data_IF_532520492784
#
_entry.id   IF_532520492784
#
_cell.length_a   1.000
_cell.length_b   1.000
_cell.length_c   1.000
_cell.angle_alpha   90.00
_cell.angle_beta   90.00
_cell.angle_gamma   90.00
#
_symmetry.space_group_name_H-M   'P 1'
#
loop_
_entity.id
_entity.type
_entity.pdbx_description
1 polymer ?
#
# COMPACT_ATOMS: atom_id res chain seq x y z
N UNK A 1 1.52 59.57 -18.99
CA UNK A 1 2.96 58.87 -19.10
C UNK A 1 3.22 58.61 -17.64
N UNK A 2 3.43 59.69 -16.86
CA UNK A 2 4.36 59.44 -15.42
C UNK A 2 3.45 57.87 -15.15
N UNK A 3 2.22 58.25 -14.64
CA UNK A 3 1.62 57.22 -13.95
C UNK A 3 1.66 55.90 -14.74
N UNK A 4 1.89 55.48 -16.25
CA UNK A 4 2.68 54.29 -16.83
C UNK A 4 4.57 53.89 -16.17
N UNK A 5 5.18 55.14 -16.24
CA UNK A 5 6.13 54.85 -16.04
C UNK A 5 6.49 54.44 -13.94
N UNK A 6 5.44 55.00 -13.45
CA UNK A 6 5.73 55.00 -11.92
C UNK A 6 5.22 53.42 -11.42
N UNK A 7 3.94 52.59 -12.83
CA UNK A 7 3.57 51.45 -12.38
C UNK A 7 4.48 50.74 -13.28
N UNK A 8 5.27 50.54 -14.00
CA UNK A 8 6.41 49.96 -14.71
C UNK A 8 7.93 49.53 -13.34
N UNK A 9 7.87 51.38 -13.04
CA UNK A 9 8.41 50.91 -11.77
C UNK A 9 8.40 50.24 -10.55
N UNK A 10 7.83 49.88 -10.22
CA UNK A 10 6.73 49.48 -9.42
C UNK A 10 6.74 48.34 -9.42
N UNK A 11 6.61 47.69 -10.70
CA UNK A 11 6.40 46.12 -10.97
C UNK A 11 7.76 45.39 -10.99
N UNK A 12 8.77 46.59 -11.63
CA UNK A 12 10.33 45.73 -11.77
C UNK A 12 10.62 45.85 -10.19
N UNK A 13 10.40 46.59 -9.09
CA UNK A 13 11.19 46.79 -7.83
C UNK A 13 9.99 45.68 -7.36
N UNK A 14 8.93 45.11 -7.73
CA UNK A 14 8.05 44.49 -6.78
C UNK A 14 9.43 42.64 -7.43
N UNK A 15 9.16 42.83 -8.24
CA UNK A 15 10.16 41.15 -9.36
C UNK A 15 11.19 41.06 -8.81
N UNK A 16 12.23 42.71 -8.76
CA UNK A 16 13.43 42.24 -8.04
C UNK A 16 13.26 41.67 -6.60
N UNK A 17 12.20 41.90 -5.95
CA UNK A 17 12.69 41.45 -4.63
C UNK A 17 11.59 40.08 -4.38
N UNK A 18 10.76 39.58 -5.22
CA UNK A 18 10.73 38.05 -5.48
C UNK A 18 12.29 37.68 -6.12
N UNK A 19 13.21 38.00 -6.54
CA UNK A 19 14.03 37.22 -7.08
C UNK A 19 15.23 37.29 -5.60
N UNK A 20 15.47 38.09 -5.05
CA UNK A 20 16.06 38.51 -3.98
C UNK A 20 15.71 37.25 -3.01
N UNK A 21 14.25 37.62 -2.90
CA UNK A 21 13.84 36.17 -1.90
C UNK A 21 14.12 34.64 -2.05
N UNK A 22 13.88 34.63 -3.71
CA UNK A 22 14.47 33.33 -4.30
C UNK A 22 15.97 32.80 -3.83
N UNK A 23 16.84 33.63 -4.18
CA UNK A 23 18.35 33.49 -4.34
C UNK A 23 18.88 33.56 -2.64
N UNK A 24 17.91 34.22 -1.49
CA UNK A 24 18.00 34.64 0.03
C UNK A 24 17.52 32.74 0.71
N UNK A 25 16.86 32.12 -0.37
CA UNK A 25 15.81 31.32 0.26
C UNK A 25 14.99 32.18 1.86
N UNK A 26 14.56 33.36 1.72
CA UNK A 26 13.49 34.38 2.66
C UNK A 26 12.63 35.18 1.55
N UNK A 27 11.32 34.14 2.03
CA UNK A 27 10.47 35.03 1.52
C UNK A 27 9.26 35.95 2.08
N UNK A 28 9.54 35.98 3.48
CA UNK A 28 9.20 36.62 4.70
C UNK A 28 8.37 38.06 3.76
N UNK A 29 9.40 38.72 3.17
CA UNK A 29 8.77 40.20 2.29
C UNK A 29 7.39 39.97 1.40
N UNK A 30 7.54 38.49 0.62
CA UNK A 30 6.56 38.68 -0.31
C UNK A 30 4.74 38.44 0.26
N UNK A 31 4.07 39.37 -0.21
CA UNK A 31 2.72 39.42 0.25
C UNK A 31 1.77 40.05 -1.16
N UNK A 32 0.63 39.63 -1.34
CA UNK A 32 -0.48 39.86 -2.04
C UNK A 32 0.00 41.55 -3.15
N UNK A 33 0.25 41.97 -1.70
CA UNK A 33 0.23 43.66 -2.47
C UNK A 33 1.23 43.66 -3.28
N UNK A 34 2.49 43.16 -2.89
CA UNK A 34 3.54 43.16 -3.47
C UNK A 34 3.74 42.88 -5.01
N UNK A 35 3.09 41.44 -4.71
CA UNK A 35 2.84 40.23 -6.24
C UNK A 35 1.87 41.20 -7.44
N UNK A 36 0.79 41.82 -6.35
CA UNK A 36 -0.24 42.63 -7.51
C UNK A 36 0.28 43.67 -7.91
N UNK A 37 1.67 44.31 -7.86
CA UNK A 37 2.72 45.12 -8.62
C UNK A 37 3.08 44.86 -9.78
N UNK A 38 2.94 43.47 -10.03
CA UNK A 38 4.20 42.79 -10.93
C UNK A 38 3.00 42.48 -11.98
N UNK A 39 3.16 43.63 -13.17
CA UNK A 39 2.78 43.63 -14.31
C UNK A 39 2.55 41.80 -14.83
N UNK A 40 1.20 41.61 -15.55
CA UNK A 40 0.50 40.53 -16.00
C UNK A 40 0.85 38.90 -15.29
N UNK A 41 0.86 39.05 -13.89
CA UNK A 41 0.75 38.48 -12.79
C UNK A 41 -0.13 38.18 -12.24
N UNK A 42 -1.27 36.73 -12.64
CA UNK A 42 -2.15 36.66 -12.14
C UNK A 42 -2.28 35.32 -10.47
N UNK A 43 -2.90 35.70 -9.63
CA UNK A 43 -2.36 34.61 -8.83
C UNK A 43 -3.80 34.42 -7.74
N UNK A 44 -3.78 33.50 -6.80
CA UNK A 44 -5.00 33.50 -5.50
C UNK A 44 -4.58 34.12 -4.50
N UNK A 45 -4.95 34.80 -4.49
CA UNK A 45 -4.54 35.55 -2.90
C UNK A 45 -4.70 35.05 -1.79
N UNK A 46 -5.55 33.76 -1.51
CA UNK A 46 -5.54 32.93 -0.72
C UNK A 46 -4.28 31.78 -0.19
N UNK A 47 -3.61 31.47 -1.32
CA UNK A 47 -2.81 30.91 -1.12
C UNK A 47 -0.74 31.61 -1.22
N UNK A 48 -1.28 32.48 -0.61
CA UNK A 48 0.24 33.54 -0.87
C UNK A 48 1.40 33.04 0.27
N UNK A 49 0.93 32.07 1.27
CA UNK A 49 2.12 31.57 2.44
C UNK A 49 2.22 30.11 1.09
N UNK A 50 1.96 29.75 0.28
CA UNK A 50 2.30 28.46 -0.38
C UNK A 50 3.42 29.30 -1.61
N UNK A 51 2.65 30.49 -1.92
CA UNK A 51 3.72 30.81 -2.98
C UNK A 51 5.05 31.29 -2.35
N UNK A 52 5.10 31.68 -0.88
CA UNK A 52 6.30 31.77 -0.26
C UNK A 52 7.09 30.79 -0.23
N UNK A 53 6.86 29.90 0.35
CA UNK A 53 7.35 28.46 0.36
C UNK A 53 7.84 27.91 -1.06
N UNK A 54 7.08 27.73 -2.27
CA UNK A 54 7.66 27.84 -3.41
C UNK A 54 8.73 28.76 -4.04
N UNK A 55 8.58 29.89 -3.50
CA UNK A 55 9.94 31.10 -4.10
C UNK A 55 11.28 30.61 -3.32
N UNK A 56 10.77 30.44 -1.82
CA UNK A 56 12.11 29.69 -1.11
C UNK A 56 12.88 28.66 -1.24
N UNK A 57 12.29 28.17 -2.10
CA UNK A 57 12.82 26.85 -2.61
C UNK A 57 13.24 26.88 -4.20
N UNK A 58 13.30 28.03 -4.91
CA UNK A 58 13.91 28.51 -5.96
C UNK A 58 15.06 28.66 -5.75
N UNK A 59 16.19 28.54 -6.57
CA UNK A 59 17.82 28.69 -6.62
C UNK A 59 17.61 30.23 -7.50
N UNK A 60 15.99 30.61 -8.42
CA UNK A 60 16.46 31.74 -9.04
C UNK A 60 14.78 31.85 -9.98
N UNK A 61 14.62 33.00 -9.70
CA UNK A 61 12.82 33.34 -10.48
C UNK A 61 13.51 34.30 -11.87
N UNK A 62 13.87 34.09 -13.23
CA UNK A 62 14.59 34.68 -14.18
C UNK A 62 13.45 35.84 -14.54
N UNK A 63 12.48 35.64 -14.69
CA UNK A 63 11.42 37.27 -15.29
C UNK A 63 10.10 36.56 -14.27
N UNK A 64 9.28 37.52 -14.94
CA UNK A 64 7.62 37.47 -14.50
C UNK A 64 6.88 36.07 -15.02
N UNK A 65 7.58 35.52 -16.58
CA UNK A 65 6.85 34.09 -16.96
C UNK A 65 7.17 33.30 -15.83
N UNK A 66 8.61 33.39 -15.54
CA UNK A 66 9.25 31.65 -14.64
C UNK A 66 8.23 32.33 -13.25
N UNK A 67 7.65 33.42 -13.05
CA UNK A 67 6.95 33.02 -11.32
C UNK A 67 5.65 33.28 -12.01
N UNK A 68 5.35 33.50 -12.87
CA UNK A 68 3.67 33.05 -13.10
C UNK A 68 3.41 31.67 -13.50
N UNK A 69 4.86 30.39 -14.10
CA UNK A 69 4.70 29.39 -14.34
C UNK A 69 5.06 28.48 -12.53
N UNK A 70 5.31 29.38 -12.11
CA UNK A 70 6.14 28.45 -10.34
C UNK A 70 4.10 28.75 -9.82
N UNK A 71 3.72 30.80 -9.83
CA UNK A 71 2.10 30.85 -8.97
C UNK A 71 1.53 29.53 -9.53
N UNK A 72 1.37 29.51 -11.10
CA UNK A 72 0.28 28.07 -11.78
C UNK A 72 0.81 27.20 -11.03
N UNK A 73 1.92 26.49 -11.19
CA UNK A 73 2.32 25.26 -10.00
C UNK A 73 2.17 24.89 -8.82
N UNK A 74 2.03 26.05 -8.15
CA UNK A 74 1.33 26.07 -6.72
C UNK A 74 -0.20 25.44 -6.63
N UNK A 75 -1.08 26.45 -7.42
CA UNK A 75 -2.65 26.36 -7.27
C UNK A 75 -2.77 24.90 -8.63
N UNK A 76 -1.99 24.43 -8.98
CA UNK A 76 -2.51 22.99 -9.98
C UNK A 76 -2.29 22.44 -8.54
N UNK A 77 -1.30 22.30 -7.90
CA UNK A 77 -0.69 21.49 -7.02
C UNK A 77 -1.19 21.36 -5.87
N UNK A 78 -1.96 22.69 -5.08
CA UNK A 78 -2.81 22.49 -4.11
C UNK A 78 -4.41 22.09 -4.56
N UNK A 79 -4.68 22.08 -6.19
CA UNK A 79 -6.07 21.70 -6.46
C UNK A 79 -5.48 20.28 -6.31
N UNK A 80 -4.78 19.26 -7.32
CA UNK A 80 -4.55 18.35 -7.09
C UNK A 80 -4.50 17.53 -5.74
N UNK A 81 -3.86 18.01 -4.76
CA UNK A 81 -3.76 17.56 -3.20
C UNK A 81 -5.26 17.69 -2.61
N UNK A 82 -6.24 18.98 -2.88
CA UNK A 82 -7.44 18.83 -2.59
C UNK A 82 -8.30 17.64 -2.84
N UNK A 83 -7.85 17.17 -4.55
CA UNK A 83 -8.53 16.41 -5.16
C UNK A 83 -8.17 14.68 -4.44
N UNK A 84 -7.24 14.37 -3.69
CA UNK A 84 -6.63 13.76 -3.06
C UNK A 84 -7.55 13.34 -1.42
N UNK A 85 -7.31 14.57 -1.26
CA UNK A 85 -8.18 14.65 0.20
C UNK A 85 -9.79 14.29 -0.19
N UNK A 86 -10.30 14.36 -0.87
CA UNK A 86 -11.78 14.29 -1.24
C UNK A 86 -11.73 12.74 -1.95
N UNK A 87 -11.17 12.15 -2.72
CA UNK A 87 -11.11 10.30 -2.79
C UNK A 87 -10.52 9.86 -1.87
N UNK A 88 -9.82 10.58 -0.54
CA UNK A 88 -9.88 9.52 0.30
C UNK A 88 -10.96 9.60 1.16
N UNK A 89 -11.73 10.97 1.86
CA UNK A 89 -13.01 11.43 2.62
C UNK A 89 -14.52 10.77 2.46
N UNK A 90 -14.16 10.97 0.40
CA UNK A 90 -15.52 9.47 -0.44
C UNK A 90 -15.23 8.49 -0.57
N UNK A 91 -14.07 7.78 -0.36
CA UNK A 91 -13.37 6.31 -0.52
C UNK A 91 -14.15 5.95 -1.77
N UNK A 92 -13.46 7.45 -3.01
CA UNK A 92 -13.79 6.91 -4.31
C UNK A 92 -12.61 7.91 -4.88
N UNK A 93 -11.65 6.93 -5.21
CA UNK A 93 -10.34 7.84 -6.19
C UNK A 93 -10.33 7.06 -7.44
N UNK A 94 -11.05 6.91 -8.12
CA UNK A 94 -11.42 6.41 -9.26
C UNK A 94 -11.14 7.57 -10.70
N UNK A 95 -11.72 9.39 -9.89
CA UNK A 95 -11.36 10.56 -10.72
C UNK A 95 -9.49 10.75 -10.46
N UNK A 96 -8.95 10.15 -10.08
CA UNK A 96 -7.50 10.23 -9.66
C UNK A 96 -6.81 10.22 -10.98
N UNK A 97 -5.99 10.86 -11.08
CA UNK A 97 -5.35 10.82 -12.69
C UNK A 97 -3.71 11.04 -12.55
N UNK A 98 -2.69 10.07 -13.39
CA UNK A 98 -1.53 10.48 -13.32
C UNK A 98 -1.41 11.86 -13.40
N UNK A 99 -1.87 12.78 -14.29
CA UNK A 99 -1.96 13.98 -14.50
C UNK A 99 -2.23 14.73 -12.85
N UNK A 100 -3.49 14.47 -12.08
CA UNK A 100 -3.87 14.79 -11.07
C UNK A 100 -2.17 14.52 -10.03
N UNK A 101 -2.00 12.95 -9.96
CA UNK A 101 -0.43 12.75 -9.00
C UNK A 101 0.72 13.88 -9.35
N UNK A 102 0.73 14.02 -10.83
CA UNK A 102 2.33 14.83 -10.99
C UNK A 102 2.17 16.25 -10.76
N UNK A 103 0.63 16.66 -10.82
CA UNK A 103 0.54 18.49 -10.61
C UNK A 103 0.97 18.75 -9.33
N UNK A 104 1.31 17.49 -8.05
CA UNK A 104 1.25 17.84 -6.84
C UNK A 104 3.04 17.94 -6.50
N UNK A 105 3.19 19.35 -5.96
CA UNK A 105 4.83 19.27 -6.27
C UNK A 105 5.59 18.39 -4.85
N UNK A 106 6.37 18.14 -5.31
CA UNK A 106 6.70 17.27 -4.76
C UNK A 106 7.01 15.71 -4.22
N UNK A 107 5.60 15.44 -5.05
CA UNK A 107 4.82 13.83 -5.13
C UNK A 107 5.62 13.11 -6.24
N UNK A 108 6.62 11.70 -5.85
CA UNK A 108 7.57 10.65 -6.36
C UNK A 108 6.28 9.44 -6.66
N UNK A 109 5.82 9.02 -7.60
CA UNK A 109 5.50 7.79 -7.96
C UNK A 109 5.42 7.31 -8.75
N UNK A 110 4.95 5.75 -9.16
CA UNK A 110 5.05 5.57 -10.79
C UNK A 110 3.54 4.73 -10.87
N UNK A 111 3.48 5.65 -12.41
CA UNK A 111 2.30 5.49 -13.35
C UNK A 111 1.71 4.15 -13.44
N UNK A 112 2.67 3.48 -13.19
CA UNK A 112 1.99 1.90 -13.63
C UNK A 112 1.40 1.22 -12.34
N UNK A 113 1.68 1.68 -11.04
CA UNK A 113 0.86 1.56 -10.22
C UNK A 113 -0.79 2.38 -9.78
N UNK A 114 -0.91 3.27 -11.04
CA UNK A 114 -2.06 4.12 -10.48
C UNK A 114 -3.00 3.53 -9.69
N UNK A 115 -3.51 2.53 -10.46
CA UNK A 115 -4.88 1.41 -9.79
C UNK A 115 -4.43 1.30 -8.32
N UNK A 116 -3.39 1.03 -8.07
CA UNK A 116 -3.23 0.31 -6.53
C UNK A 116 -3.20 1.73 -5.87
N UNK A 117 -2.79 2.57 -5.88
CA UNK A 117 -2.71 4.18 -5.39
C UNK A 117 -3.94 4.41 -4.75
N UNK A 118 -4.81 4.25 -6.26
CA UNK A 118 -6.06 4.97 -6.23
C UNK A 118 -7.01 3.81 -5.14
N UNK A 119 -6.95 2.80 -5.32
CA UNK A 119 -7.16 1.44 -3.87
C UNK A 119 -7.11 1.81 -2.60
N UNK A 120 -5.81 2.10 -2.77
CA UNK A 120 -4.79 2.75 -0.92
C UNK A 120 -5.29 4.24 -0.67
N UNK A 121 -5.56 5.02 -1.67
CA UNK A 121 -6.01 6.33 -1.26
C UNK A 121 -7.57 6.08 -0.93
N UNK A 122 -8.48 5.35 -1.64
CA UNK A 122 -9.73 5.49 -1.17
C UNK A 122 -10.22 4.31 0.04
N UNK A 123 -9.29 3.33 0.41
CA UNK A 123 -9.06 3.01 1.96
C UNK A 123 -8.94 3.74 2.88
N UNK A 124 -8.14 4.58 2.98
CA UNK A 124 -8.15 6.12 3.99
C UNK A 124 -9.07 6.94 4.18
N UNK A 125 -9.16 7.26 5.38
CA UNK A 125 -9.98 8.25 6.50
C UNK A 125 -9.86 9.54 5.84
N UNK A 126 -8.46 9.85 5.69
CA UNK A 126 -8.01 11.28 5.95
C UNK A 126 -6.93 10.93 5.13
N UNK A 127 -5.56 11.75 4.09
CA UNK A 127 -4.32 12.59 3.57
C UNK A 127 -4.50 13.78 4.24
N UNK A 128 -3.33 13.67 5.46
CA UNK A 128 -3.53 15.10 6.18
C UNK A 128 -2.86 16.57 5.63
N UNK A 129 -1.43 15.78 4.76
CA UNK A 129 -0.67 16.56 3.80
C UNK A 129 -0.14 15.71 2.87
N UNK A 130 0.60 16.08 2.05
CA UNK A 130 1.62 15.68 1.14
C UNK A 130 2.68 14.46 1.47
N UNK A 131 3.30 14.70 2.92
CA UNK A 131 4.40 13.61 3.08
C UNK A 131 3.74 12.72 3.56
N UNK A 132 1.98 12.40 4.39
CA UNK A 132 1.18 11.15 4.45
C UNK A 132 0.99 10.82 2.82
N UNK A 133 0.59 11.40 1.93
CA UNK A 133 0.51 11.03 0.49
C UNK A 133 1.73 9.70 0.35
N UNK A 134 2.85 10.69 0.38
CA UNK A 134 4.31 9.91 0.10
C UNK A 134 4.16 8.61 0.52
N UNK A 135 4.00 8.83 2.19
CA UNK A 135 4.17 7.56 2.78
C UNK A 135 3.53 6.69 2.55
N UNK A 136 1.92 6.60 1.86
CA UNK A 136 1.05 5.80 1.62
C UNK A 136 1.38 5.23 0.08
N UNK A 137 1.83 6.11 -0.95
CA UNK A 137 2.47 5.62 -1.77
C UNK A 137 3.78 4.58 -2.26
N UNK A 138 4.78 5.12 -1.04
CA UNK A 138 6.12 4.44 -0.63
C UNK A 138 5.46 2.96 0.00
N UNK A 139 4.38 3.09 0.65
CA UNK A 139 3.91 1.81 1.56
C UNK A 139 3.28 0.99 0.15
N UNK A 140 2.15 1.33 -0.70
CA UNK A 140 1.91 0.17 -1.57
C UNK A 140 3.13 -0.03 -2.81
N UNK A 141 3.84 0.79 -2.98
CA UNK A 141 5.07 0.48 -3.54
C UNK A 141 5.54 -0.82 -3.45
N UNK A 142 5.76 -0.92 -1.74
CA UNK A 142 6.93 -1.45 -1.08
C UNK A 142 5.76 -2.76 -0.86
N UNK A 143 4.50 -3.05 -0.84
CA UNK A 143 3.50 -4.08 -0.91
C UNK A 143 3.62 -4.83 -2.13
N UNK A 144 3.48 -3.94 -3.20
CA UNK A 144 3.74 -4.78 -4.48
C UNK A 144 4.91 -5.31 -4.80
N UNK A 145 6.15 -4.70 -4.42
CA UNK A 145 7.27 -5.46 -4.07
C UNK A 145 7.40 -6.80 -3.63
N UNK A 146 7.01 -6.64 -2.17
CA UNK A 146 6.67 -8.30 -1.23
C UNK A 146 5.73 -8.81 -1.80
N UNK A 147 5.02 -8.52 -2.70
CA UNK A 147 3.46 -9.65 -3.06
C UNK A 147 4.23 -10.24 -4.37
N UNK A 148 5.47 -9.36 -5.00
CA UNK A 148 6.08 -10.10 -6.25
C UNK A 148 7.38 -10.92 -6.29
N UNK A 149 8.06 -10.87 -4.78
CA UNK A 149 9.10 -11.87 -4.14
C UNK A 149 7.79 -13.33 -3.73
N UNK A 150 6.86 -13.00 -3.36
CA UNK A 150 6.04 -14.45 -2.97
C UNK A 150 5.79 -14.58 -4.00
N UNK A 151 5.10 -14.12 -5.30
CA UNK A 151 4.43 -14.93 -6.48
C UNK A 151 5.81 -15.51 -7.37
N UNK A 152 7.48 -14.80 -6.81
CA UNK A 152 8.76 -15.40 -6.95
C UNK A 152 9.17 -16.87 -6.45
N UNK A 153 8.68 -16.81 -5.57
CA UNK A 153 8.59 -17.92 -4.56
C UNK A 153 7.76 -18.82 -5.18
N UNK A 154 6.41 -18.94 -5.22
CA UNK A 154 5.51 -20.03 -5.78
C UNK A 154 6.21 -20.75 -7.00
N UNK A 155 6.47 -19.38 -7.82
CA UNK A 155 6.80 -19.87 -9.39
C UNK A 155 8.30 -20.52 -9.84
N UNK A 156 9.31 -20.55 -8.46
CA UNK A 156 10.19 -20.94 -8.62
C UNK A 156 10.16 -22.44 -7.25
N UNK A 157 9.42 -22.47 -6.65
CA UNK A 157 8.62 -23.41 -5.91
C UNK A 157 10.25 -23.11 -4.24
N UNK A 158 10.61 -22.38 -4.20
CA UNK A 158 11.60 -22.12 -3.52
C UNK A 158 10.91 -20.55 -2.72
N UNK A 159 10.13 -20.95 -1.06
CA UNK A 159 9.77 -20.15 -0.11
C UNK A 159 10.61 -19.60 1.11
N UNK A 160 12.21 -19.76 0.91
CA UNK A 160 12.39 -19.92 1.90
C UNK A 160 13.03 -18.34 2.30
N UNK A 161 12.95 -17.70 0.83
CA UNK A 161 13.15 -16.02 1.47
C UNK A 161 12.15 -15.53 1.96
N UNK A 162 10.93 -15.91 1.89
CA UNK A 162 9.07 -15.61 1.94
C UNK A 162 9.57 -15.15 3.63
N UNK A 163 9.56 -13.98 4.09
CA UNK A 163 10.31 -14.03 5.97
C UNK A 163 8.55 -13.06 6.21
N UNK A 164 8.96 -13.37 7.71
CA UNK A 164 7.66 -12.52 8.60
C UNK A 164 7.40 -10.81 7.50
N UNK A 165 8.75 -10.50 7.84
CA UNK A 165 8.64 -9.06 7.30
C UNK A 165 8.36 -9.05 5.58
N UNK A 166 8.60 -10.10 4.69
CA UNK A 166 8.14 -10.21 3.48
C UNK A 166 6.30 -9.55 3.75
N UNK A 167 5.95 -10.77 4.54
CA UNK A 167 4.40 -11.03 4.63
C UNK A 167 3.77 -9.52 5.19
N UNK A 168 4.20 -9.30 6.18
CA UNK A 168 3.87 -7.83 7.07
C UNK A 168 3.79 -6.62 6.38
N UNK A 169 4.73 -6.64 5.42
CA UNK A 169 5.15 -5.42 3.79
C UNK A 169 4.14 -5.16 2.96
N UNK A 170 2.96 -6.69 2.84
CA UNK A 170 1.98 -6.64 2.09
C UNK A 170 0.40 -6.15 2.59
N UNK A 171 0.14 -5.12 2.39
CA UNK A 171 -0.62 -4.34 2.87
C UNK A 171 -2.20 -5.30 2.93
N UNK A 172 -3.15 -5.23 3.73
CA UNK A 172 -4.60 -5.54 3.90
C UNK A 172 -4.05 -7.38 4.57
N UNK A 173 -2.53 -8.16 4.33
CA UNK A 173 -2.65 -9.81 4.69
C UNK A 173 -2.30 -9.84 6.36
N UNK A 174 -3.33 -10.88 6.84
CA UNK A 174 -3.38 -11.04 7.69
C UNK A 174 -3.06 -12.57 7.92
N UNK A 175 -2.55 -13.16 9.04
CA UNK A 175 -1.73 -14.49 9.18
C UNK A 175 -0.67 -14.53 10.38
N UNK A 176 -1.53 -15.78 11.34
CA UNK A 176 -0.45 -15.75 12.14
C UNK A 176 1.47 -16.10 11.98
N UNK A 177 2.23 -15.17 12.84
CA UNK A 177 3.46 -15.37 12.47
C UNK A 177 4.50 -17.08 12.95
N UNK A 178 3.61 -17.84 13.85
CA UNK A 178 3.98 -18.75 14.14
C UNK A 178 4.01 -19.67 13.04
N UNK A 179 2.87 -19.87 12.15
CA UNK A 179 2.95 -20.98 10.77
C UNK A 179 3.86 -20.54 9.75
N UNK A 180 4.72 -19.57 10.15
CA UNK A 180 5.54 -19.27 8.73
C UNK A 180 6.30 -20.26 7.88
N UNK A 181 7.10 -21.59 8.51
CA UNK A 181 7.21 -22.59 7.84
C UNK A 181 6.44 -23.21 7.24
N UNK A 182 5.30 -23.30 7.68
CA UNK A 182 4.11 -24.19 6.72
C UNK A 182 3.69 -23.48 6.37
N UNK A 183 3.41 -21.65 5.48
CA UNK A 183 3.19 -20.69 4.93
C UNK A 183 4.29 -21.23 3.34
N UNK A 184 5.45 -21.04 3.97
CA UNK A 184 6.66 -21.11 3.23
C UNK A 184 6.54 -22.39 2.01
N UNK A 185 6.32 -23.58 3.12
CA UNK A 185 6.06 -25.00 2.61
C UNK A 185 4.63 -24.76 1.58
N UNK A 186 3.77 -24.02 1.56
CA UNK A 186 2.52 -23.96 0.93
C UNK A 186 2.31 -23.15 -0.24
N UNK A 187 3.41 -22.00 0.17
CA UNK A 187 3.86 -20.72 -1.26
C UNK A 187 4.53 -21.86 -1.95
N UNK A 188 5.73 -22.60 -1.78
CA UNK A 188 6.24 -23.12 -2.27
C UNK A 188 6.10 -24.67 -3.67
N UNK A 189 4.48 -24.99 -3.13
CA UNK A 189 3.64 -25.66 -2.92
C UNK A 189 2.82 -25.47 -4.82
N UNK A 190 2.47 -23.73 -4.63
CA UNK A 190 1.87 -22.98 -5.52
C UNK A 190 2.69 -23.21 -6.99
N UNK A 191 2.17 -23.24 -8.08
CA UNK A 191 2.52 -22.51 -9.55
C UNK A 191 2.45 -21.33 -9.74
N UNK A 192 2.11 -20.82 -9.04
CA UNK A 192 0.91 -19.28 -9.46
C UNK A 192 0.49 -18.83 -8.20
N UNK A 193 0.44 -17.43 -7.58
CA UNK A 193 -0.55 -16.54 -6.89
C UNK A 193 -0.60 -15.77 -7.35
N UNK A 194 -1.83 -15.76 -7.87
CA UNK A 194 -2.71 -14.49 -9.02
C UNK A 194 -2.64 -13.15 -8.12
N UNK A 195 -2.82 -13.05 -7.10
CA UNK A 195 -3.46 -12.11 -6.45
C UNK A 195 -3.02 -11.78 -5.02
N UNK A 196 -3.33 -11.39 -4.01
CA UNK A 196 -3.26 -10.99 -2.91
C UNK A 196 -4.25 -11.70 -2.03
N UNK A 197 -5.33 -11.70 -2.50
CA UNK A 197 -6.62 -12.24 -2.06
C UNK A 197 -6.51 -14.11 -2.16
N UNK A 198 -5.64 -14.18 -3.31
CA UNK A 198 -5.18 -15.80 -3.20
C UNK A 198 -4.39 -16.29 -3.20
N UNK A 199 -3.20 -15.00 -2.11
CA UNK A 199 -2.67 -15.23 -1.16
C UNK A 199 -3.28 -15.33 0.36
N UNK A 200 -3.67 -14.65 0.35
CA UNK A 200 -4.86 -14.70 1.78
C UNK A 200 -5.57 -15.79 2.10
N UNK A 201 -5.81 -16.23 0.98
CA UNK A 201 -6.81 -17.61 1.19
C UNK A 201 -5.91 -18.81 1.43
N UNK A 202 -4.74 -18.93 0.48
CA UNK A 202 -3.72 -19.92 0.61
C UNK A 202 -3.21 -20.48 2.45
N UNK A 203 -3.19 -18.51 3.01
CA UNK A 203 -2.49 -18.63 4.56
C UNK A 203 -4.03 -19.31 5.13
N UNK A 204 -4.92 -18.86 4.88
CA UNK A 204 -6.37 -18.81 5.88
C UNK A 204 -6.48 -20.55 5.65
N UNK A 205 -6.05 -21.68 4.76
CA UNK A 205 -5.88 -22.59 4.29
C UNK A 205 -4.63 -23.51 5.30
N UNK A 206 -3.63 -23.06 4.94
CA UNK A 206 -2.98 -23.44 6.34
C UNK A 206 -3.32 -23.44 7.60
N UNK A 207 -3.76 -22.17 8.07
CA UNK A 207 -4.45 -22.34 9.33
C UNK A 207 -5.29 -23.08 9.77
N UNK A 208 -6.40 -22.94 9.10
CA UNK A 208 -7.38 -24.17 8.81
C UNK A 208 -6.83 -25.52 9.25
N UNK A 209 -6.11 -26.11 8.21
CA UNK A 209 -5.02 -27.44 7.95
C UNK A 209 -4.80 -27.44 9.44
N UNK A 210 -3.79 -26.90 9.60
CA UNK A 210 -3.30 -26.67 11.37
C UNK A 210 -4.15 -27.08 12.53
N UNK A 211 -4.95 -26.38 12.49
CA UNK A 211 -6.36 -26.53 13.12
C UNK A 211 -6.92 -28.02 13.38
N UNK A 212 -7.36 -28.27 12.51
CA UNK A 212 -7.99 -29.36 11.89
C UNK A 212 -6.92 -30.43 12.15
N UNK A 213 -5.79 -30.51 11.79
CA UNK A 213 -4.48 -31.39 12.20
C UNK A 213 -4.38 -31.65 13.80
N UNK A 214 -4.17 -30.61 14.29
CA UNK A 214 -4.45 -30.52 15.85
C UNK A 214 -5.84 -31.05 16.79
N UNK A 215 -7.10 -31.16 15.68
CA UNK A 215 -8.18 -31.74 16.17
C UNK A 215 -7.94 -33.33 16.31
N UNK A 216 -7.50 -33.54 15.57
CA UNK A 216 -7.17 -35.07 15.02
C UNK A 216 -5.96 -35.76 15.89
N UNK A 217 -4.94 -34.73 16.50
CA UNK A 217 -3.92 -35.01 17.53
C UNK A 217 -4.38 -35.24 19.11
N UNK A 218 -5.71 -34.29 19.06
CA UNK A 218 -6.16 -34.07 20.52
C UNK A 218 -7.05 -35.70 20.57
N UNK A 219 -7.63 -35.59 19.15
CA UNK A 219 -8.67 -37.15 19.46
C UNK A 219 -7.76 -38.57 19.63
N UNK A 220 -7.01 -38.79 18.97
CA UNK A 220 -5.40 -39.81 19.64
C UNK A 220 -5.54 -39.75 21.14
N UNK A 221 -4.73 -38.60 21.00
CA UNK A 221 -3.83 -38.49 22.91
C UNK A 221 -5.20 -38.48 23.61
N UNK A 222 -6.18 -38.19 23.30
CA UNK A 222 -7.82 -38.48 24.64
C UNK A 222 -8.63 -40.17 24.14
N UNK A 223 -7.89 -40.69 23.08
CA UNK A 223 -8.79 -41.71 22.66
C UNK A 223 -10.39 -41.56 22.41
N UNK A 224 -10.41 -40.76 21.72
CA UNK A 224 -11.83 -40.08 21.41
C UNK A 224 -11.58 -39.46 20.22
N UNK A 225 -11.79 -40.70 18.86
CA UNK A 225 -12.35 -40.10 17.32
C UNK A 225 -13.76 -39.54 17.30
N UNK A 226 -14.30 -39.37 18.59
CA UNK A 226 -16.18 -39.48 18.29
C UNK A 226 -16.32 -37.50 17.24
N UNK A 227 -15.41 -36.71 18.08
CA UNK A 227 -15.25 -35.37 17.44
C UNK A 227 -14.84 -35.24 16.18
N UNK A 228 -14.17 -36.47 15.50
CA UNK A 228 -13.42 -36.11 13.87
C UNK A 228 -14.96 -36.19 12.81
N UNK A 229 -15.15 -35.24 12.20
CA UNK A 229 -15.83 -35.10 10.89
C UNK A 229 -15.45 -34.79 9.77
N UNK A 230 -16.02 -35.43 8.38
CA UNK A 230 -15.28 -35.34 7.07
C UNK A 230 -14.91 -33.99 6.98
N UNK A 231 -15.63 -32.72 7.49
CA UNK A 231 -14.99 -31.20 7.82
C UNK A 231 -13.41 -31.35 8.36
N UNK A 232 -13.44 -31.87 9.04
CA UNK A 232 -11.84 -31.85 10.04
C UNK A 232 -10.99 -32.80 8.60
N UNK A 233 -11.10 -33.49 8.23
CA UNK A 233 -10.24 -35.00 7.21
C UNK A 233 -10.24 -33.75 6.23
N UNK A 234 -11.47 -33.13 5.39
CA UNK A 234 -10.70 -32.26 3.82
C UNK A 234 -10.17 -31.14 4.89
N UNK A 235 -9.95 -30.41 6.22
CA UNK A 235 -9.27 -29.52 6.18
C UNK A 235 -8.19 -29.83 5.92
N UNK A 236 -7.90 -31.01 6.39
CA UNK A 236 -6.14 -31.02 6.32
C UNK A 236 -5.39 -31.13 5.35
N UNK A 237 -4.41 -30.29 4.44
CA UNK A 237 -4.00 -30.16 3.79
C UNK A 237 -3.08 -31.55 3.13
N UNK A 238 -2.88 -31.58 2.00
CA UNK A 238 -2.76 -33.26 1.67
C UNK A 238 -2.86 -34.10 1.62
N UNK A 239 -4.20 -34.33 2.65
CA UNK A 239 -4.58 -35.76 3.54
C UNK A 239 -5.93 -35.79 2.32
N UNK A 240 -5.42 -37.35 1.60
CA UNK A 240 -6.58 -38.30 0.91
C UNK A 240 -7.37 -39.26 1.98
N UNK A 241 -8.24 -39.21 1.81
CA UNK A 241 -9.51 -40.21 2.30
C UNK A 241 -10.34 -40.88 1.40
N UNK A 242 -11.42 -42.43 1.85
CA UNK A 242 -12.76 -41.99 1.44
C UNK A 242 -13.75 -41.65 2.28
N UNK A 243 -14.51 -40.90 2.69
CA UNK A 243 -15.59 -40.39 3.57
C UNK A 243 -16.64 -41.67 3.86
N UNK A 244 -16.55 -42.25 3.32
CA UNK A 244 -17.61 -43.41 3.83
C UNK A 244 -17.19 -44.21 4.79
N UNK A 245 -15.75 -44.02 5.15
CA UNK A 245 -14.83 -44.89 6.15
C UNK A 245 -14.93 -44.29 7.38
N UNK A 246 -15.44 -43.01 7.55
CA UNK A 246 -15.20 -41.75 8.43
C UNK A 246 -15.13 -42.70 9.91
N UNK A 247 -16.16 -43.67 10.26
CA UNK A 247 -16.14 -44.31 11.57
C UNK A 247 -15.10 -45.22 12.01
N UNK A 248 -14.97 -46.25 10.64
CA UNK A 248 -13.49 -46.68 10.50
C UNK A 248 -12.22 -45.97 10.91
N UNK A 249 -11.94 -44.95 10.14
CA UNK A 249 -11.27 -43.62 11.01
C UNK A 249 -11.18 -43.14 12.06
N UNK A 250 -12.50 -42.82 12.73
CA UNK A 250 -12.38 -42.30 13.72
C UNK A 250 -12.18 -43.39 14.93
N UNK A 251 -12.59 -44.20 14.79
CA UNK A 251 -11.66 -45.89 15.70
C UNK A 251 -10.39 -46.00 15.98
N UNK A 252 -9.48 -46.21 14.76
CA UNK A 252 -8.31 -45.88 14.39
C UNK A 252 -7.70 -44.74 14.95
N UNK A 253 -7.75 -43.43 14.84
CA UNK A 253 -7.22 -42.14 15.32
C UNK A 253 -7.57 -42.71 16.97
N UNK A 254 -8.59 -43.29 16.92
CA UNK A 254 -8.61 -43.25 18.89
C UNK A 254 -8.22 -44.19 19.82
N UNK A 255 -7.61 -45.12 18.67
CA UNK A 255 -6.52 -46.32 19.33
C UNK A 255 -5.36 -45.82 19.42
N UNK A 256 -4.75 -44.99 18.57
CA UNK A 256 -3.51 -43.79 18.50
C UNK A 256 -3.03 -43.28 20.06
N UNK A 257 -1.62 -43.56 20.69
CA UNK A 257 -1.71 -42.69 21.28
C UNK A 257 -1.18 -41.28 20.72
N UNK A 258 -0.96 -41.22 19.62
CA UNK A 258 -1.03 -39.62 18.96
C UNK A 258 -0.12 -39.91 17.73
N UNK A 259 -0.58 -38.54 17.13
CA UNK A 259 -0.15 -38.77 15.66
C UNK A 259 0.85 -37.64 14.97
N UNK A 260 1.86 -37.92 14.71
CA UNK A 260 3.67 -37.27 14.70
C UNK A 260 2.97 -35.93 13.44
N UNK A 261 2.40 -36.06 12.35
CA UNK A 261 2.36 -35.74 11.52
C UNK A 261 1.67 -35.82 10.49
N UNK A 262 1.12 -35.41 8.90
CA UNK A 262 0.19 -35.46 8.16
C UNK A 262 0.39 -37.10 7.73
N UNK A 263 1.85 -36.83 7.00
CA UNK A 263 2.06 -38.39 6.70
C UNK A 263 1.82 -39.59 7.49
N UNK A 264 2.04 -39.11 8.96
CA UNK A 264 1.49 -40.46 9.71
C UNK A 264 0.09 -40.96 9.88
N UNK A 265 -0.76 -39.78 9.71
CA UNK A 265 -2.51 -40.03 9.71
C UNK A 265 -2.57 -40.43 8.20
N UNK A 266 -1.90 -40.32 7.24
CA UNK A 266 -2.10 -40.30 5.94
C UNK A 266 -1.95 -42.07 6.28
N UNK A 267 -0.86 -42.77 6.16
CA UNK A 267 -0.08 -43.90 6.55
C UNK A 267 -1.40 -45.01 7.83
N UNK A 268 -2.00 -43.83 8.29
CA UNK A 268 -2.82 -44.54 9.26
C UNK A 268 -4.50 -44.89 8.52
N UNK A 269 -4.94 -43.63 7.90
CA UNK A 269 -5.87 -44.08 6.99
C UNK A 269 -6.18 -45.09 5.98
N UNK A 270 -5.06 -45.09 5.29
CA UNK A 270 -4.73 -46.23 4.18
C UNK A 270 -4.53 -47.33 4.67
N UNK A 271 -4.47 -47.51 6.51
CA UNK A 271 -4.48 -48.60 6.50
C UNK A 271 -5.59 -49.80 6.95
N UNK A 272 -6.95 -49.15 6.99
CA UNK A 272 -8.49 -49.08 7.25
C UNK A 272 -9.05 -49.60 6.03
#
# INVERSE_FOLDING_TARGET
LQTLIDSVDASLAALASVQTAATDSDASGINVTLLTQIRGLTLTSGHILDYRSAIEEESAIADVAALQALIDSVDASLAAFASVQLAATSSDASALTDTTLSNIRGLMFNNAHLTDYQGAIAAEAQIEDVAALQALIDSVDASLAAFGDVQAAATNSDAQGVSLETLNTIRGLTFDPGHITDYQAAIASETEIADEAALQALLDSVDASLAAFTSVQMAATNSDGSGIDISTLNGILGLTFNGVNLTAYQDAIASETGIADVAALQALIDSV
#
